data_IF_545666559475
#
_entry.id   IF_545666559475
#
_cell.length_a   1.000
_cell.length_b   1.000
_cell.length_c   1.000
_cell.angle_alpha   90.00
_cell.angle_beta   90.00
_cell.angle_gamma   90.00
#
_symmetry.space_group_name_H-M   'P 1'
#
loop_
_entity.id
_entity.type
_entity.pdbx_description
1 polymer ?
#
# COMPACT_ATOMS: atom_id res chain seq x y z
N UNK A 1 -42.35 -22.73 -29.04
CA UNK A 1 -41.17 -22.94 -29.68
C UNK A 1 -40.01 -22.24 -29.33
N UNK A 2 -40.38 -21.04 -30.42
CA UNK A 2 -39.57 -19.33 -30.41
C UNK A 2 -38.92 -19.06 -28.63
N UNK A 3 -39.74 -19.17 -28.24
CA UNK A 3 -39.76 -18.27 -26.71
C UNK A 3 -38.42 -18.91 -25.86
N UNK A 4 -38.17 -20.46 -25.94
CA UNK A 4 -37.48 -21.39 -25.27
C UNK A 4 -36.11 -21.33 -25.90
N UNK A 5 -35.86 -20.82 -26.72
CA UNK A 5 -34.69 -20.83 -27.59
C UNK A 5 -34.01 -19.02 -27.22
N UNK A 6 -34.95 -18.38 -27.30
CA UNK A 6 -34.37 -16.85 -27.14
C UNK A 6 -33.88 -16.62 -25.99
N UNK A 7 -35.10 -17.50 -24.64
CA UNK A 7 -34.40 -17.28 -23.14
C UNK A 7 -32.85 -18.13 -22.82
N UNK A 8 -32.77 -19.12 -23.57
CA UNK A 8 -31.42 -20.12 -23.30
C UNK A 8 -30.44 -18.91 -24.45
N UNK A 9 -30.70 -17.71 -25.75
CA UNK A 9 -29.70 -17.22 -26.40
C UNK A 9 -29.25 -15.75 -25.00
N UNK A 10 -30.06 -15.98 -24.27
CA UNK A 10 -30.35 -14.60 -23.18
C UNK A 10 -29.37 -15.26 -22.18
N UNK A 11 -29.91 -16.55 -21.91
CA UNK A 11 -28.57 -16.97 -20.53
C UNK A 11 -27.65 -17.44 -21.26
N UNK A 12 -27.19 -17.51 -22.33
CA UNK A 12 -25.61 -17.53 -22.62
C UNK A 12 -24.52 -16.43 -22.54
N UNK A 13 -25.39 -14.84 -23.46
CA UNK A 13 -25.15 -14.21 -23.42
C UNK A 13 -24.57 -13.59 -21.86
N UNK A 14 -25.60 -13.71 -20.71
CA UNK A 14 -25.17 -12.88 -19.37
C UNK A 14 -24.11 -14.22 -18.68
N UNK A 15 -23.95 -15.08 -19.33
CA UNK A 15 -22.84 -16.32 -18.75
C UNK A 15 -21.76 -15.88 -19.51
N UNK A 16 -21.48 -15.26 -20.58
CA UNK A 16 -20.08 -14.74 -21.16
C UNK A 16 -20.12 -13.29 -20.81
N UNK A 17 -21.36 -12.79 -20.51
CA UNK A 17 -20.76 -11.15 -20.01
C UNK A 17 -20.14 -11.07 -18.43
N UNK A 18 -20.47 -12.22 -17.70
CA UNK A 18 -20.31 -12.47 -16.36
C UNK A 18 -18.93 -13.06 -16.03
N UNK A 19 -18.70 -14.37 -16.89
CA UNK A 19 -17.28 -14.51 -17.07
C UNK A 19 -16.11 -14.32 -16.98
N UNK A 20 -15.90 -13.40 -18.19
CA UNK A 20 -14.38 -12.87 -17.67
C UNK A 20 -14.51 -11.34 -16.35
N UNK A 21 -15.65 -11.25 -15.80
CA UNK A 21 -15.61 -10.52 -14.04
C UNK A 21 -15.44 -11.66 -13.02
N UNK A 22 -15.17 -12.90 -13.42
CA UNK A 22 -15.02 -13.63 -12.58
C UNK A 22 -13.68 -14.34 -12.64
N UNK A 23 -13.15 -14.71 -14.15
CA UNK A 23 -11.72 -15.35 -14.31
C UNK A 23 -10.57 -13.33 -14.24
N UNK A 24 -11.27 -12.27 -13.91
CA UNK A 24 -10.45 -11.28 -12.94
C UNK A 24 -10.06 -11.70 -11.82
N UNK A 25 -10.27 -13.01 -11.03
CA UNK A 25 -9.28 -13.24 -10.13
C UNK A 25 -8.26 -12.64 -10.26
N UNK A 26 -7.46 -11.55 -10.05
CA UNK A 26 -6.07 -11.10 -9.95
C UNK A 26 -5.91 -11.99 -8.67
N UNK A 27 -4.50 -12.78 -9.72
CA UNK A 27 -3.41 -13.21 -9.06
C UNK A 27 -2.86 -12.45 -7.70
N UNK A 28 -3.56 -12.31 -6.42
CA UNK A 28 -3.03 -11.24 -5.89
C UNK A 28 -1.82 -12.19 -5.24
N UNK A 29 -0.99 -11.52 -5.82
CA UNK A 29 0.23 -11.39 -5.29
C UNK A 29 0.67 -11.10 -3.77
N UNK A 30 0.49 -12.17 -2.80
CA UNK A 30 0.73 -12.18 -1.07
C UNK A 30 1.91 -10.88 -1.16
N UNK A 31 1.99 -10.41 -0.17
CA UNK A 31 3.08 -9.44 0.31
C UNK A 31 4.01 -10.01 1.49
N UNK A 32 5.05 -10.90 1.50
CA UNK A 32 5.94 -11.20 2.57
C UNK A 32 6.87 -10.33 3.02
N UNK A 33 7.08 -10.17 4.02
CA UNK A 33 7.58 -9.18 4.92
C UNK A 33 9.53 -9.08 4.34
N UNK A 34 9.67 -10.11 3.64
CA UNK A 34 11.23 -10.25 3.08
C UNK A 34 10.88 -9.22 1.37
N UNK A 35 9.89 -8.54 1.10
CA UNK A 35 9.59 -8.09 -0.02
C UNK A 35 9.59 -6.44 0.40
N UNK A 36 9.46 -6.23 1.64
CA UNK A 36 9.03 -5.18 2.07
C UNK A 36 10.44 -4.20 2.32
N UNK A 37 11.63 -5.13 2.87
CA UNK A 37 13.35 -4.97 3.23
C UNK A 37 13.57 -3.89 2.53
N UNK A 38 14.43 -2.99 2.77
CA UNK A 38 15.43 -2.07 1.60
C UNK A 38 15.04 -0.82 1.64
N UNK A 39 15.47 0.13 0.92
CA UNK A 39 15.19 1.40 0.85
C UNK A 39 13.73 1.85 0.13
N UNK A 40 13.08 2.86 0.65
CA UNK A 40 12.11 3.07 -0.27
C UNK A 40 11.71 4.39 -0.01
N UNK A 41 11.88 4.92 -1.18
CA UNK A 41 11.94 6.53 -1.84
C UNK A 41 10.51 7.04 -2.85
N UNK A 42 10.42 8.80 -2.48
CA UNK A 42 9.13 9.25 -3.03
C UNK A 42 9.34 8.78 -4.40
N UNK A 43 8.16 8.43 -4.71
CA UNK A 43 7.72 8.44 -6.17
C UNK A 43 7.67 9.06 -7.25
N UNK A 44 7.69 10.39 -6.98
CA UNK A 44 8.02 12.11 -7.80
C UNK A 44 9.37 12.32 -7.74
N UNK A 45 9.76 11.48 -7.36
CA UNK A 45 11.82 11.53 -7.52
C UNK A 45 12.38 13.17 -7.08
N UNK A 46 10.99 14.07 -6.49
CA UNK A 46 11.62 15.37 -6.23
C UNK A 46 12.58 15.51 -5.06
N UNK A 47 12.45 14.54 -4.31
CA UNK A 47 13.35 14.81 -2.93
C UNK A 47 14.27 13.93 -2.65
N UNK A 48 15.39 13.42 -3.60
CA UNK A 48 16.22 12.25 -3.43
C UNK A 48 16.81 11.58 -2.22
N UNK A 49 16.80 12.92 -1.17
CA UNK A 49 17.66 13.03 0.37
C UNK A 49 16.41 12.23 0.77
N UNK A 50 14.82 12.44 0.83
CA UNK A 50 13.61 11.99 1.78
C UNK A 50 13.48 10.26 1.24
N UNK A 51 14.18 9.02 2.50
CA UNK A 51 13.59 8.09 2.41
C UNK A 51 12.99 7.13 3.82
N UNK A 52 12.61 6.04 3.22
CA UNK A 52 12.18 4.96 4.70
C UNK A 52 13.03 3.49 4.44
N UNK A 53 14.23 3.21 5.07
CA UNK A 53 14.57 2.41 5.08
C UNK A 53 14.16 1.24 6.55
N UNK A 54 13.45 -0.14 5.65
CA UNK A 54 12.95 -1.50 6.05
C UNK A 54 14.05 -2.14 6.87
N UNK A 55 14.34 -2.16 8.03
CA UNK A 55 15.22 -3.57 8.15
C UNK A 55 15.05 -5.12 8.27
N UNK A 56 15.48 -5.82 8.20
CA UNK A 56 15.33 -7.22 8.52
C UNK A 56 14.90 -8.15 9.60
N UNK A 57 15.78 -6.88 10.75
CA UNK A 57 15.15 -6.82 12.60
C UNK A 57 13.85 -6.37 12.96
N UNK A 58 13.04 -5.66 12.10
CA UNK A 58 11.87 -5.13 12.25
C UNK A 58 12.08 -3.48 12.45
N UNK A 59 13.52 -2.97 12.44
CA UNK A 59 13.69 -1.60 12.36
C UNK A 59 13.12 -0.66 11.22
N UNK A 60 13.24 0.76 11.63
CA UNK A 60 12.93 1.40 10.24
C UNK A 60 13.59 2.69 10.80
N UNK A 61 14.40 3.28 10.00
CA UNK A 61 14.97 4.24 9.82
C UNK A 61 14.07 5.41 8.69
N UNK A 62 14.33 6.86 9.01
CA UNK A 62 13.18 7.91 8.44
C UNK A 62 14.60 8.76 8.37
N UNK A 63 14.86 9.01 7.10
CA UNK A 63 15.80 9.85 6.79
C UNK A 63 14.89 11.43 5.84
N UNK A 64 15.58 12.69 6.63
CA UNK A 64 14.90 14.28 6.30
C UNK A 64 13.46 14.03 5.60
N UNK A 65 12.79 12.89 6.14
CA UNK A 65 10.97 12.91 6.22
C UNK A 65 10.18 13.95 7.60
N UNK A 66 9.37 14.52 7.27
CA UNK A 66 8.33 15.07 8.43
C UNK A 66 7.35 14.18 8.50
N UNK A 67 6.28 15.02 8.96
CA UNK A 67 5.35 14.36 9.52
C UNK A 67 4.20 13.94 7.97
N UNK A 68 3.91 15.30 7.33
CA UNK A 68 3.16 15.62 5.94
C UNK A 68 3.29 14.13 5.19
N UNK A 69 4.44 13.49 4.99
CA UNK A 69 5.56 12.56 4.49
C UNK A 69 4.95 11.24 4.66
N UNK A 70 4.13 11.10 5.90
CA UNK A 70 3.92 9.78 6.78
C UNK A 70 2.51 9.78 6.79
N UNK A 71 1.89 10.83 6.13
CA UNK A 71 0.35 11.42 6.54
C UNK A 71 -0.37 11.82 7.88
N UNK A 72 0.44 12.09 8.79
CA UNK A 72 0.37 12.34 9.97
C UNK A 72 -0.20 14.03 10.08
N UNK A 73 -0.91 14.50 10.39
CA UNK A 73 -1.59 15.89 9.99
C UNK A 73 -0.87 16.71 11.32
N UNK A 74 -0.80 16.54 12.48
CA UNK A 74 -0.67 17.30 13.71
C UNK A 74 0.51 16.51 14.40
N UNK A 75 1.76 16.44 14.63
CA UNK A 75 2.36 15.84 15.50
C UNK A 75 3.07 16.96 16.75
N UNK A 76 2.80 17.14 17.90
CA UNK A 76 3.39 17.71 19.10
C UNK A 76 4.78 18.09 18.92
N UNK A 77 5.31 16.84 17.72
CA UNK A 77 7.01 16.75 18.19
C UNK A 77 7.80 16.47 17.09
N UNK A 78 8.89 16.56 17.14
CA UNK A 78 9.41 15.98 15.28
C UNK A 78 9.45 14.54 15.37
N UNK A 79 9.30 14.55 13.79
CA UNK A 79 9.17 12.67 13.51
C UNK A 79 10.51 12.07 14.16
N UNK A 80 10.50 10.70 14.51
CA UNK A 80 11.60 10.18 14.77
C UNK A 80 12.44 9.56 13.49
N UNK A 81 13.48 9.67 14.18
CA UNK A 81 14.62 8.96 13.24
C UNK A 81 14.96 7.79 12.88
N UNK A 82 14.52 7.23 13.74
CA UNK A 82 14.30 5.66 14.06
C UNK A 82 13.02 5.10 14.54
N UNK A 83 12.40 3.82 14.42
CA UNK A 83 11.37 2.85 15.10
C UNK A 83 11.38 1.53 14.69
N UNK A 84 10.43 1.17 15.15
CA UNK A 84 9.85 -0.34 15.14
C UNK A 84 8.96 -0.32 13.73
N UNK A 85 8.91 -1.23 12.74
CA UNK A 85 7.54 -1.88 11.56
C UNK A 85 7.41 -3.09 12.07
N UNK A 86 5.99 -3.19 11.86
CA UNK A 86 5.14 -4.46 11.61
C UNK A 86 4.37 -4.47 10.78
N UNK A 87 4.17 -5.53 9.91
CA UNK A 87 3.29 -5.62 9.08
C UNK A 87 2.15 -6.53 9.50
N UNK A 88 1.09 -5.99 9.06
CA UNK A 88 -0.36 -6.53 9.52
C UNK A 88 -0.56 -7.67 8.94
N UNK A 89 -1.26 -8.73 9.45
CA UNK A 89 -1.94 -9.85 9.10
C UNK A 89 -2.72 -10.16 7.96
N UNK A 90 -3.32 -9.10 7.97
CA UNK A 90 -4.77 -9.14 6.93
C UNK A 90 -3.99 -8.09 5.63
N UNK A 91 -4.80 -8.24 4.75
CA UNK A 91 -5.12 -7.43 3.66
C UNK A 91 -6.46 -6.39 4.12
N UNK A 92 -6.24 -4.97 4.07
CA UNK A 92 -7.15 -3.48 4.53
C UNK A 92 -7.20 -2.94 2.62
N UNK A 93 -8.68 -2.33 3.32
CA UNK A 93 -8.98 -1.19 2.09
C UNK A 93 -8.36 -0.03 2.86
N UNK A 94 -7.03 0.57 1.90
CA UNK A 94 -6.71 1.73 2.22
C UNK A 94 -7.14 2.68 2.62
N UNK A 95 -7.75 3.17 3.65
CA UNK A 95 -8.32 4.91 3.73
C UNK A 95 -9.71 4.67 3.48
N UNK A 96 -10.54 3.57 2.58
CA UNK A 96 -11.85 3.47 2.47
C UNK A 96 -12.00 4.17 1.01
N UNK A 97 -10.79 4.19 0.41
CA UNK A 97 -10.73 4.26 -1.08
C UNK A 97 -10.60 2.63 -1.56
N UNK A 98 -12.09 2.37 -1.92
CA UNK A 98 -12.20 1.62 -2.99
C UNK A 98 -11.52 0.69 -3.50
N UNK A 99 -11.46 -0.83 -3.44
CA UNK A 99 -10.97 -1.82 -4.22
C UNK A 99 -9.64 -2.11 -4.18
N UNK A 100 -8.53 -1.41 -3.79
CA UNK A 100 -7.57 -1.63 -3.80
C UNK A 100 -7.12 -2.72 -2.28
N UNK A 101 -6.98 -4.12 -2.56
CA UNK A 101 -6.57 -4.50 -1.39
C UNK A 101 -4.36 -4.17 -1.19
N UNK A 102 -4.87 -4.01 0.05
CA UNK A 102 -3.59 -3.29 0.69
C UNK A 102 -2.87 -3.98 2.22
N UNK A 103 -1.86 -4.07 2.38
CA UNK A 103 -1.14 -5.12 3.43
C UNK A 103 -0.91 -3.26 4.28
N UNK A 104 -1.76 -3.64 5.71
CA UNK A 104 -0.92 -2.41 6.48
C UNK A 104 0.10 -2.63 7.02
N UNK A 105 1.02 -1.80 7.35
CA UNK A 105 2.29 -1.70 7.89
C UNK A 105 2.15 -0.19 8.70
N UNK A 106 2.81 -0.63 9.75
CA UNK A 106 2.47 -0.13 11.52
C UNK A 106 4.05 0.21 11.99
N UNK A 107 3.80 1.56 12.03
CA UNK A 107 5.45 1.86 12.37
C UNK A 107 5.59 2.61 13.89
N UNK A 108 6.16 2.07 15.06
CA UNK A 108 5.87 2.63 16.43
C UNK A 108 7.24 2.64 17.05
N UNK A 109 7.25 3.60 18.28
CA UNK A 109 8.75 3.97 18.49
C UNK A 109 9.64 2.75 19.78
N UNK A 110 8.79 1.70 19.52
CA UNK A 110 9.55 0.72 20.04
C UNK A 110 8.74 -0.81 20.00
N UNK A 111 9.26 -1.73 20.23
CA UNK A 111 8.08 -2.74 20.27
C UNK A 111 6.86 -2.98 20.68
N UNK A 112 5.63 -2.93 20.94
CA UNK A 112 4.13 -2.55 21.40
C UNK A 112 4.60 -1.70 21.80
N UNK A 113 4.83 -0.57 21.24
CA UNK A 113 4.91 0.58 21.13
C UNK A 113 3.78 1.78 20.88
N UNK A 114 3.70 3.00 20.90
CA UNK A 114 2.69 3.22 20.30
C UNK A 114 3.26 3.97 18.68
N UNK A 115 2.20 3.17 18.08
CA UNK A 115 1.76 3.58 16.79
C UNK A 115 1.86 5.29 16.44
N UNK A 116 2.59 5.31 15.70
CA UNK A 116 3.00 6.82 15.25
C UNK A 116 2.62 6.56 13.56
N UNK A 117 2.22 6.14 12.89
CA UNK A 117 1.98 6.36 11.40
C UNK A 117 1.62 4.52 10.96
N UNK A 118 1.20 4.71 10.27
CA UNK A 118 0.21 3.64 9.32
C UNK A 118 0.41 3.77 7.88
N UNK A 119 1.15 2.76 7.13
CA UNK A 119 1.53 2.51 5.34
C UNK A 119 0.60 1.68 5.14
N UNK A 120 0.41 1.59 3.79
CA UNK A 120 0.10 0.21 3.17
C UNK A 120 1.10 0.15 2.05
N UNK A 121 1.23 -1.23 1.90
CA UNK A 121 2.35 -1.76 0.72
C UNK A 121 0.55 -2.65 -0.04
N UNK A 122 0.97 -2.58 -1.26
CA UNK A 122 0.27 -3.04 -2.68
C UNK A 122 1.37 -3.04 -3.62
N UNK A 123 0.41 -4.14 -4.63
CA UNK A 123 0.95 -3.87 -5.87
C UNK A 123 0.75 -3.63 -6.97
N UNK A 124 1.16 -2.74 -7.47
CA UNK A 124 0.96 -2.08 -8.96
C UNK A 124 1.86 -1.76 -10.20
N UNK A 125 1.25 -2.97 -11.06
CA UNK A 125 2.35 -3.15 -12.16
C UNK A 125 3.41 -3.98 -11.91
N UNK A 126 3.42 -5.22 -11.11
CA UNK A 126 4.62 -5.48 -10.29
C UNK A 126 5.46 -4.26 -9.76
N UNK A 127 5.01 -4.23 -9.62
CA UNK A 127 6.15 -2.95 -8.50
C UNK A 127 5.53 -2.95 -7.21
N UNK A 128 5.97 -3.58 -6.14
CA UNK A 128 5.46 -3.16 -4.86
C UNK A 128 6.12 -1.51 -4.42
N UNK A 129 4.66 -1.20 -4.12
CA UNK A 129 4.42 0.47 -3.41
C UNK A 129 4.36 0.17 -2.06
N UNK A 130 4.82 1.47 -1.40
CA UNK A 130 3.77 1.67 -0.16
C UNK A 130 3.77 3.51 0.08
N UNK A 131 2.84 3.06 0.87
CA UNK A 131 1.46 4.33 0.28
C UNK A 131 1.26 4.74 1.75
N UNK A 132 1.62 5.83 2.08
CA UNK A 132 0.83 6.84 3.01
C UNK A 132 -0.53 7.56 2.62
N UNK A 133 -1.64 7.65 3.47
CA UNK A 133 -2.60 8.33 3.27
C UNK A 133 -2.64 10.06 4.39
N UNK A 134 -2.55 10.98 3.39
CA UNK A 134 -2.50 12.29 4.09
C UNK A 134 -3.62 13.27 3.45
N UNK A 135 -3.68 14.48 4.05
CA UNK A 135 -4.31 15.46 3.95
C UNK A 135 -5.91 15.26 4.63
N UNK A 136 -6.93 16.04 3.93
CA UNK A 136 -8.00 16.21 4.35
C UNK A 136 -8.74 15.43 4.14
N UNK A 137 -9.92 14.98 4.99
CA UNK A 137 -10.88 13.79 4.41
C UNK A 137 -11.82 13.52 3.40
N UNK A 138 -11.86 14.49 2.94
CA UNK A 138 -12.16 15.00 1.44
C UNK A 138 -11.30 15.25 0.35
N UNK A 139 -10.05 14.61 0.88
CA UNK A 139 -9.02 14.91 -0.22
C UNK A 139 -8.37 14.43 -0.08
N UNK A 140 -8.24 13.02 -0.09
CA UNK A 140 -6.93 11.99 -0.22
C UNK A 140 -6.11 12.00 -0.79
N UNK A 141 -4.92 12.07 -0.61
CA UNK A 141 -3.96 12.19 -1.21
C UNK A 141 -2.72 10.86 -0.49
N UNK A 142 -2.36 10.26 -1.46
CA UNK A 142 -1.52 9.01 -1.15
C UNK A 142 0.20 9.78 -1.27
N UNK A 143 0.83 9.85 -0.42
CA UNK A 143 2.44 9.85 -0.10
C UNK A 143 2.57 7.99 -0.78
N UNK A 144 3.36 8.07 -2.27
CA UNK A 144 3.93 7.09 -3.10
C UNK A 144 5.31 6.54 -2.90
N UNK A 145 5.78 5.67 -2.23
CA UNK A 145 7.13 5.44 -2.18
C UNK A 145 7.25 4.27 -3.00
N UNK A 146 8.47 4.33 -3.85
CA UNK A 146 8.92 2.38 -4.88
C UNK A 146 10.55 2.80 -3.84
N UNK A 147 10.55 1.11 -3.81
CA UNK A 147 11.84 0.32 -3.64
C UNK A 147 12.98 1.09 -4.55
N UNK A 148 13.61 1.20 -3.82
CA UNK A 148 15.00 1.85 -4.51
C UNK A 148 15.79 0.73 -4.78
N UNK A 149 16.27 0.44 -5.98
CA UNK A 149 16.69 -0.89 -6.67
C UNK A 149 18.34 -0.78 -5.89
N UNK A 150 19.14 -1.80 -5.79
CA UNK A 150 20.33 -2.04 -5.33
C UNK A 150 21.67 -1.35 -6.68
N UNK A 151 21.91 -0.64 -5.99
CA UNK A 151 22.68 0.14 -6.91
C UNK A 151 22.48 1.37 -7.55
N UNK A 152 21.71 2.11 -6.97
CA UNK A 152 21.05 3.96 -7.40
C UNK A 152 21.71 4.49 -6.21
N UNK A 153 22.98 4.44 -5.49
CA UNK A 153 23.84 5.78 -5.42
C UNK A 153 24.27 6.89 -6.25
#
# INVERSE_FOLDING_TARGET
MALKKQLLIFFIAITALLLPVFLCSCDRKDIDPKDCYGKWVPKDGKSPSKCISLHKDGTVEFFDLNWNDVGATEALHSMPRTGVWQLGSRYENAGGLLFMPAKAIDFSYGKGGFVFATGWFRWANDRLELLFLGGDPDNYVFMEYLKSEPGSE
#
